data_IF_301985164656
#
_entry.id   IF_301985164656
#
_cell.length_a   1.000
_cell.length_b   1.000
_cell.length_c   1.000
_cell.angle_alpha   90.00
_cell.angle_beta   90.00
_cell.angle_gamma   90.00
#
_symmetry.space_group_name_H-M   'P 1'
#
loop_
_entity.id
_entity.type
_entity.pdbx_description
1 polymer ?
#
# COMPACT_ATOMS: atom_id res chain seq x y z
N UNK A 1 -53.76 13.97 -67.72
CA UNK A 1 -54.42 12.34 -67.41
C UNK A 1 -53.96 12.05 -65.80
N UNK A 2 -55.61 11.59 -65.42
CA UNK A 2 -55.94 10.96 -65.26
C UNK A 2 -54.89 9.19 -65.64
N UNK A 3 -55.59 8.32 -64.66
CA UNK A 3 -56.11 7.89 -63.43
C UNK A 3 -55.26 6.64 -62.64
N UNK A 4 -55.80 5.87 -61.50
CA UNK A 4 -56.66 6.29 -60.42
C UNK A 4 -56.29 4.96 -59.49
N UNK A 5 -56.06 5.15 -58.24
CA UNK A 5 -56.62 4.95 -56.91
C UNK A 5 -58.28 4.39 -56.59
N UNK A 6 -58.63 3.76 -55.53
CA UNK A 6 -58.20 3.51 -54.56
C UNK A 6 -58.78 1.67 -53.95
N UNK A 7 -58.61 1.28 -53.14
CA UNK A 7 -59.67 0.30 -51.82
C UNK A 7 -58.79 0.25 -50.49
N UNK A 8 -59.82 0.60 -49.27
CA UNK A 8 -59.23 0.54 -48.60
C UNK A 8 -61.14 0.23 -47.86
N UNK A 9 -61.33 -0.39 -46.72
CA UNK A 9 -62.22 -0.49 -45.43
C UNK A 9 -62.16 -1.09 -44.51
N UNK A 10 -62.60 -0.37 -43.14
CA UNK A 10 -63.36 -0.75 -41.90
C UNK A 10 -64.61 0.42 -42.27
N UNK A 11 -65.43 0.11 -41.22
CA UNK A 11 -65.57 0.10 -39.84
C UNK A 11 -66.80 -0.42 -38.82
N UNK A 12 -66.75 -0.91 -37.87
CA UNK A 12 -67.91 -1.15 -36.95
C UNK A 12 -69.13 -1.16 -37.02
N UNK A 13 -70.11 -1.59 -35.71
CA UNK A 13 -70.10 -1.34 -34.38
C UNK A 13 -71.06 -2.80 -33.75
N UNK A 14 -71.23 -2.83 -32.35
CA UNK A 14 -72.76 -3.53 -31.94
C UNK A 14 -72.94 -4.85 -31.80
N UNK A 15 -73.45 -5.73 -30.66
CA UNK A 15 -74.05 -5.02 -29.80
C UNK A 15 -74.29 -6.13 -28.42
N UNK A 16 -74.82 -5.93 -26.84
CA UNK A 16 -74.27 -6.73 -25.99
C UNK A 16 -75.47 -7.19 -24.97
N UNK A 17 -75.25 -7.88 -23.83
CA UNK A 17 -76.36 -8.55 -22.72
C UNK A 17 -76.15 -9.76 -23.02
N UNK A 18 -76.67 -10.36 -21.56
CA UNK A 18 -76.16 -10.03 -20.07
C UNK A 18 -75.89 -11.09 -19.35
N UNK A 19 -75.63 -10.90 -18.30
CA UNK A 19 -74.83 -11.94 -17.06
C UNK A 19 -75.87 -12.19 -16.26
N UNK A 20 -75.78 -13.79 -15.48
CA UNK A 20 -76.55 -13.68 -14.24
C UNK A 20 -75.37 -13.55 -13.16
N UNK A 21 -75.24 -12.85 -12.20
CA UNK A 21 -74.16 -13.41 -11.08
C UNK A 21 -74.91 -14.29 -10.05
N UNK A 22 -73.73 -15.17 -9.37
CA UNK A 22 -73.72 -15.24 -7.97
C UNK A 22 -73.26 -16.33 -7.06
N UNK A 23 -72.70 -16.26 -6.11
CA UNK A 23 -71.81 -17.37 -5.67
C UNK A 23 -70.45 -17.70 -5.49
N UNK A 24 -69.79 -17.80 -5.82
CA UNK A 24 -69.25 -17.74 -4.07
C UNK A 24 -67.69 -17.17 -3.53
N UNK A 25 -67.97 -16.25 -2.80
CA UNK A 25 -67.11 -15.22 -2.14
C UNK A 25 -66.50 -16.46 -1.18
N UNK A 26 -65.14 -16.34 -0.67
CA UNK A 26 -64.01 -16.80 0.74
C UNK A 26 -63.49 -18.44 0.49
N UNK A 27 -62.30 -18.01 -0.19
CA UNK A 27 -61.11 -18.49 0.93
C UNK A 27 -60.43 -17.25 1.23
N UNK A 28 -59.62 -17.49 2.19
CA UNK A 28 -59.13 -16.26 3.18
C UNK A 28 -57.61 -15.96 2.39
N UNK A 29 -57.47 -14.17 2.80
CA UNK A 29 -56.00 -14.13 2.18
C UNK A 29 -55.61 -14.29 4.20
N UNK A 30 -54.76 -14.96 4.43
CA UNK A 30 -54.30 -14.86 5.37
C UNK A 30 -52.62 -15.71 5.62
N UNK A 31 -51.59 -14.57 4.96
CA UNK A 31 -49.99 -15.44 5.41
C UNK A 31 -49.55 -14.15 4.70
N UNK A 32 -48.99 -12.78 4.87
CA UNK A 32 -48.31 -12.03 4.69
C UNK A 32 -48.71 -10.85 6.04
N UNK A 33 -47.73 -11.54 7.08
CA UNK A 33 -47.47 -10.71 8.12
C UNK A 33 -46.44 -12.17 8.82
N UNK A 34 -45.31 -12.17 8.15
CA UNK A 34 -43.79 -12.82 8.56
C UNK A 34 -43.21 -11.73 9.74
N UNK A 35 -43.43 -11.83 11.51
CA UNK A 35 -43.32 -11.56 12.45
C UNK A 35 -41.74 -10.64 12.51
N UNK A 36 -41.46 -9.20 11.60
CA UNK A 36 -40.71 -8.97 12.46
C UNK A 36 -40.61 -8.65 13.79
N UNK A 37 -39.15 -9.48 14.45
CA UNK A 37 -39.58 -9.87 16.09
C UNK A 37 -39.14 -8.46 16.53
N UNK A 38 -40.53 -7.62 17.09
CA UNK A 38 -40.49 -6.66 17.90
C UNK A 38 -39.56 -6.54 19.57
N UNK A 39 -37.90 -5.85 19.04
CA UNK A 39 -37.46 -5.99 19.98
C UNK A 39 -37.68 -5.57 21.38
N UNK A 40 -38.02 -6.00 22.40
CA UNK A 40 -38.67 -5.89 23.77
C UNK A 40 -38.05 -4.20 23.99
N UNK A 41 -38.77 -3.67 24.92
CA UNK A 41 -38.41 -2.27 25.67
C UNK A 41 -36.67 -2.14 26.02
N UNK A 42 -37.06 -3.19 27.31
CA UNK A 42 -35.49 -3.86 27.19
C UNK A 42 -34.16 -3.87 26.65
N UNK A 43 -34.38 -4.71 25.42
CA UNK A 43 -33.42 -4.71 24.79
C UNK A 43 -33.41 -3.47 24.16
N UNK A 44 -34.61 -2.59 24.18
CA UNK A 44 -33.55 -1.02 23.47
C UNK A 44 -33.59 -0.51 24.74
N UNK A 45 -33.17 0.18 26.08
CA UNK A 45 -33.48 0.26 27.38
C UNK A 45 -31.52 0.37 27.37
N UNK A 46 -31.34 -1.46 27.34
CA UNK A 46 -29.81 -2.01 27.30
C UNK A 46 -28.95 -1.75 26.04
N UNK A 47 -29.51 -1.37 24.58
CA UNK A 47 -28.73 -0.60 23.86
C UNK A 47 -28.23 0.49 23.65
N UNK A 48 -29.53 1.74 24.40
CA UNK A 48 -29.46 3.02 24.63
C UNK A 48 -28.15 3.05 25.57
N UNK A 49 -28.37 2.05 26.65
CA UNK A 49 -27.22 2.10 27.59
C UNK A 49 -25.71 1.74 27.28
N UNK A 50 -25.49 0.64 26.21
CA UNK A 50 -24.43 0.43 25.42
C UNK A 50 -23.75 1.62 24.67
N UNK A 51 -24.60 2.32 24.16
CA UNK A 51 -24.47 3.37 23.07
C UNK A 51 -23.98 4.66 24.18
N UNK A 52 -24.75 4.63 25.25
CA UNK A 52 -24.41 6.23 25.93
C UNK A 52 -22.78 5.89 26.81
N UNK A 53 -22.31 4.38 26.75
CA UNK A 53 -20.83 3.51 27.36
C UNK A 53 -19.96 4.58 25.98
N UNK A 54 -20.45 4.02 24.79
CA UNK A 54 -19.22 4.32 23.85
C UNK A 54 -19.24 5.84 23.72
N UNK A 55 -20.50 6.42 23.74
CA UNK A 55 -19.80 8.04 23.32
C UNK A 55 -19.07 8.50 24.60
N UNK A 56 -19.09 8.16 26.01
CA UNK A 56 -18.30 8.09 26.38
C UNK A 56 -16.80 8.01 27.13
N UNK A 57 -16.60 6.53 26.06
CA UNK A 57 -15.65 6.04 25.46
C UNK A 57 -14.66 7.14 24.52
N UNK A 58 -15.36 7.49 23.64
CA UNK A 58 -15.01 8.24 22.04
C UNK A 58 -14.72 9.42 22.79
N UNK A 59 -15.46 9.93 23.71
CA UNK A 59 -14.63 11.41 24.08
C UNK A 59 -13.50 11.30 25.29
N UNK A 60 -13.15 9.83 26.04
CA UNK A 60 -11.96 9.45 26.65
C UNK A 60 -10.91 9.31 25.69
N UNK A 61 -11.22 8.87 24.57
CA UNK A 61 -10.19 8.77 23.40
C UNK A 61 -9.96 9.82 22.94
N UNK A 62 -10.65 10.60 22.33
CA UNK A 62 -10.65 12.30 21.87
C UNK A 62 -9.77 12.92 22.92
N UNK A 63 -10.28 12.97 24.27
CA UNK A 63 -9.39 13.94 25.29
C UNK A 63 -8.03 12.89 25.27
N UNK A 64 -7.32 11.99 25.50
CA UNK A 64 -6.25 11.21 25.39
C UNK A 64 -5.71 11.40 24.01
N UNK A 65 -6.08 11.48 22.77
CA UNK A 65 -5.52 12.40 21.55
C UNK A 65 -5.20 13.52 21.52
N UNK A 66 -5.98 14.47 22.17
CA UNK A 66 -5.79 15.42 22.53
C UNK A 66 -4.37 15.91 23.55
N UNK A 67 -4.62 15.74 24.14
CA UNK A 67 -3.18 15.40 25.18
C UNK A 67 -2.05 14.89 24.42
N UNK A 68 -1.78 14.05 23.94
CA UNK A 68 -1.01 12.90 22.92
C UNK A 68 -0.11 14.21 22.42
N UNK A 69 -1.14 14.91 21.25
CA UNK A 69 -0.56 15.91 20.19
C UNK A 69 -0.22 17.12 20.89
N UNK A 70 -0.31 17.25 22.62
CA UNK A 70 0.35 18.33 22.94
C UNK A 70 1.15 18.15 23.63
N UNK A 71 1.50 16.53 23.91
CA UNK A 71 3.07 16.79 24.18
C UNK A 71 3.67 16.30 22.99
N UNK A 72 3.37 15.79 21.75
CA UNK A 72 4.54 15.80 20.88
C UNK A 72 4.58 17.54 20.48
N UNK A 73 4.08 18.09 20.87
CA UNK A 73 4.31 19.79 20.23
C UNK A 73 5.05 20.21 21.38
N UNK A 74 5.19 19.47 22.73
CA UNK A 74 6.33 19.75 23.48
C UNK A 74 7.59 19.93 23.38
N UNK A 75 7.99 18.46 23.01
CA UNK A 75 8.95 17.75 22.00
C UNK A 75 9.39 18.59 21.15
N UNK A 76 7.96 18.98 20.64
CA UNK A 76 8.64 19.34 18.94
C UNK A 76 9.51 21.12 19.53
N UNK A 77 9.22 21.30 20.31
CA UNK A 77 9.28 22.78 20.92
C UNK A 77 10.83 23.06 21.22
N UNK A 78 11.07 21.82 22.14
CA UNK A 78 12.32 21.39 23.05
C UNK A 78 13.74 21.51 22.10
N UNK A 79 12.89 21.23 21.10
CA UNK A 79 13.98 20.58 20.05
C UNK A 79 14.83 21.75 19.20
N UNK A 80 14.24 23.07 18.98
CA UNK A 80 14.34 24.33 18.87
C UNK A 80 13.61 24.56 17.35
N UNK A 81 13.15 25.69 16.90
CA UNK A 81 12.49 26.12 15.55
C UNK A 81 13.06 26.20 14.83
N UNK A 82 14.48 26.15 14.09
CA UNK A 82 15.30 25.98 13.22
C UNK A 82 15.35 24.65 12.44
N UNK A 83 14.99 23.32 12.58
CA UNK A 83 15.00 22.67 12.31
C UNK A 83 14.18 21.77 11.14
N UNK A 84 14.68 21.18 10.17
CA UNK A 84 13.73 20.16 9.00
C UNK A 84 13.00 19.22 9.93
N UNK A 85 11.69 18.66 9.17
CA UNK A 85 11.03 17.64 9.51
C UNK A 85 11.72 16.60 9.99
N UNK A 86 13.05 16.16 9.22
CA UNK A 86 13.79 15.07 8.92
C UNK A 86 14.15 14.91 10.77
N UNK A 87 14.30 16.53 11.45
CA UNK A 87 15.08 16.37 12.94
C UNK A 87 13.88 15.91 13.64
N UNK A 88 12.34 15.76 13.57
CA UNK A 88 11.52 15.43 14.01
C UNK A 88 10.94 13.83 14.22
N UNK A 89 10.95 13.03 12.63
CA UNK A 89 11.23 11.61 12.35
C UNK A 89 11.80 10.73 12.77
N UNK A 90 11.21 9.88 13.75
CA UNK A 90 12.36 8.90 14.09
C UNK A 90 11.57 7.78 14.53
N UNK A 91 11.88 7.05 13.12
CA UNK A 91 11.31 5.69 12.81
C UNK A 91 11.29 4.31 13.82
N UNK A 92 12.63 4.85 14.41
CA UNK A 92 13.06 3.58 14.93
C UNK A 92 12.31 3.83 16.70
N UNK A 93 12.09 5.00 16.79
CA UNK A 93 10.60 5.18 17.90
C UNK A 93 9.62 5.07 17.87
N UNK A 94 8.80 5.16 16.50
CA UNK A 94 7.59 4.82 15.88
C UNK A 94 7.66 3.06 15.94
N UNK A 95 8.57 2.29 15.40
CA UNK A 95 8.74 1.20 15.26
C UNK A 95 8.65 0.61 16.89
N UNK A 96 9.25 1.05 18.09
CA UNK A 96 9.49 0.38 19.36
C UNK A 96 7.94 0.74 19.83
N UNK A 97 7.13 2.37 19.40
CA UNK A 97 6.09 1.97 20.00
C UNK A 97 4.64 1.21 19.71
N UNK A 98 4.47 0.95 17.98
CA UNK A 98 4.19 -0.34 17.58
C UNK A 98 4.10 -1.19 17.99
N UNK A 99 5.42 -2.02 18.33
CA UNK A 99 5.76 -3.47 18.60
C UNK A 99 4.65 -3.55 20.26
N UNK A 100 4.98 -2.04 21.19
CA UNK A 100 4.58 -2.51 22.28
C UNK A 100 3.06 -1.94 22.41
N UNK A 101 2.26 -1.72 20.68
CA UNK A 101 0.84 -1.78 20.50
C UNK A 101 0.40 -3.18 20.66
N UNK A 102 1.56 -3.93 19.40
CA UNK A 102 1.02 -5.30 19.47
C UNK A 102 0.89 -6.03 20.85
N UNK A 103 1.98 -5.94 21.32
CA UNK A 103 2.28 -6.50 22.83
C UNK A 103 1.61 -6.54 23.75
N UNK A 104 0.86 -5.41 24.03
CA UNK A 104 -0.11 -5.39 25.30
C UNK A 104 -1.74 -5.51 23.94
N UNK A 105 -2.00 -5.89 22.96
CA UNK A 105 -3.13 -6.19 22.43
C UNK A 105 -3.85 -7.32 22.90
N UNK A 106 -4.19 -7.26 23.78
CA UNK A 106 -5.49 -8.32 24.66
C UNK A 106 -6.79 -7.77 23.70
N UNK A 107 -7.49 -7.52 22.79
CA UNK A 107 -8.46 -6.74 22.27
C UNK A 107 -9.25 -7.27 21.52
N UNK A 108 -10.40 -7.18 21.16
CA UNK A 108 -10.93 -8.03 19.70
C UNK A 108 -11.11 -7.29 18.61
N UNK A 109 -10.15 -6.71 18.48
CA UNK A 109 -9.51 -5.69 16.73
C UNK A 109 -8.17 -6.74 16.75
N UNK A 110 -7.39 -6.86 15.43
CA UNK A 110 -6.72 -7.51 14.86
C UNK A 110 -5.19 -6.46 14.93
N UNK A 111 -4.50 -6.98 15.75
CA UNK A 111 -2.65 -6.46 15.41
C UNK A 111 -2.81 -5.13 14.37
N UNK A 112 -2.70 -5.67 13.44
CA UNK A 112 -3.19 -4.86 11.82
C UNK A 112 -4.06 -3.65 12.28
N UNK A 113 -5.07 -3.65 12.66
CA UNK A 113 -6.10 -2.62 12.92
C UNK A 113 -5.21 -1.81 13.72
N UNK A 114 -4.84 -2.00 15.09
CA UNK A 114 -4.30 -1.40 16.05
C UNK A 114 -3.17 -0.50 15.16
N UNK A 115 -2.36 -1.10 14.85
CA UNK A 115 -0.82 -0.84 14.25
C UNK A 115 -1.38 0.64 13.33
N UNK A 116 -2.41 0.26 12.23
CA UNK A 116 -3.17 1.70 11.75
C UNK A 116 -3.44 2.71 12.54
N UNK A 117 -4.65 2.72 13.57
CA UNK A 117 -4.87 3.02 14.27
C UNK A 117 -3.53 4.42 15.08
N UNK A 118 -2.96 3.52 15.53
CA UNK A 118 -2.17 4.23 16.16
C UNK A 118 -1.11 5.10 14.91
N UNK A 119 -0.85 4.43 14.07
CA UNK A 119 0.00 5.04 12.73
C UNK A 119 -0.69 6.90 12.19
N UNK A 120 -2.24 6.59 12.48
CA UNK A 120 -2.20 7.46 11.98
C UNK A 120 -2.65 8.88 12.93
N UNK A 121 -2.64 7.97 14.45
CA UNK A 121 -2.47 9.21 15.31
C UNK A 121 -1.24 9.74 15.36
N UNK A 122 0.27 8.75 15.47
CA UNK A 122 1.54 9.52 15.15
C UNK A 122 1.15 10.33 14.04
N UNK A 123 1.15 10.06 12.53
CA UNK A 123 0.93 11.18 11.69
C UNK A 123 0.32 12.51 11.67
N UNK A 124 -1.07 12.23 12.39
CA UNK A 124 -1.55 13.67 12.80
C UNK A 124 -1.25 14.38 13.77
N UNK A 125 -0.18 13.72 14.90
CA UNK A 125 0.11 14.53 15.63
C UNK A 125 1.88 15.13 14.98
N UNK A 126 2.71 13.95 14.23
CA UNK A 126 3.43 15.11 13.74
C UNK A 126 3.52 16.01 12.33
N UNK A 127 2.49 16.08 11.82
CA UNK A 127 1.97 16.97 10.97
C UNK A 127 1.66 18.71 11.92
N UNK A 128 1.37 18.18 12.83
CA UNK A 128 1.15 19.27 13.44
C UNK A 128 1.86 20.50 13.23
N UNK A 129 3.70 20.08 13.27
CA UNK A 129 4.80 20.90 13.00
C UNK A 129 4.96 21.37 11.38
N UNK A 130 5.22 20.06 10.47
CA UNK A 130 5.16 20.51 9.31
C UNK A 130 4.62 19.01 8.62
N UNK A 131 4.29 18.61 7.44
CA UNK A 131 3.83 17.30 6.96
C UNK A 131 5.37 17.22 6.49
N UNK A 132 5.53 15.59 6.59
CA UNK A 132 6.61 15.38 6.00
C UNK A 132 6.45 15.21 4.71
N UNK A 133 7.72 15.55 3.83
CA UNK A 133 7.37 15.68 2.06
C UNK A 133 7.85 14.42 1.64
N UNK A 134 7.05 13.10 1.08
CA UNK A 134 7.82 11.81 1.04
C UNK A 134 7.97 11.49 -0.78
N UNK A 135 8.88 11.88 -1.45
CA UNK A 135 8.94 11.24 -2.85
C UNK A 135 8.75 9.73 -3.22
N UNK A 136 7.83 9.82 -4.28
CA UNK A 136 7.59 8.02 -4.51
C UNK A 136 7.66 7.89 -5.88
N UNK A 137 7.78 6.96 -6.58
CA UNK A 137 7.34 6.38 -7.82
C UNK A 137 6.36 6.24 -8.52
N UNK A 138 5.74 7.27 -8.99
CA UNK A 138 4.64 7.87 -9.05
C UNK A 138 3.97 6.95 -10.48
N UNK A 139 2.87 7.58 -11.12
CA UNK A 139 2.00 9.13 -10.93
C UNK A 139 1.22 8.44 -9.58
N UNK A 140 -0.05 8.78 -8.68
CA UNK A 140 -0.94 8.75 -8.15
C UNK A 140 -1.92 7.16 -8.51
N UNK A 141 -1.96 6.84 -7.70
CA UNK A 141 -2.84 5.70 -7.26
C UNK A 141 -2.30 4.46 -7.47
N UNK A 142 -0.36 4.41 -7.51
CA UNK A 142 0.41 3.60 -7.57
C UNK A 142 0.60 2.56 -6.16
N UNK A 143 1.47 1.34 -6.14
CA UNK A 143 1.55 0.71 -4.86
C UNK A 143 2.42 1.53 -4.66
N UNK A 144 3.39 2.85 -4.81
CA UNK A 144 4.36 3.21 -4.01
C UNK A 144 3.78 4.40 -3.66
N UNK A 145 2.46 4.91 -3.44
CA UNK A 145 2.05 5.34 -2.90
C UNK A 145 1.13 5.01 -1.59
N UNK A 146 0.61 3.73 -1.61
CA UNK A 146 0.02 3.22 -0.78
C UNK A 146 1.39 2.63 0.19
N UNK A 147 2.51 2.18 -0.20
CA UNK A 147 3.68 2.27 0.58
C UNK A 147 4.01 3.40 1.31
N UNK A 148 3.88 4.61 0.59
CA UNK A 148 4.01 5.75 1.81
C UNK A 148 3.41 6.06 2.56
N UNK A 149 1.57 6.16 2.19
CA UNK A 149 0.73 5.75 3.31
C UNK A 149 0.99 4.79 4.71
N UNK A 150 0.99 3.87 4.41
CA UNK A 150 1.50 2.63 5.07
C UNK A 150 2.42 2.82 6.18
N UNK A 151 3.08 3.59 5.76
CA UNK A 151 4.63 3.57 6.42
C UNK A 151 4.17 5.16 7.43
N UNK A 152 3.93 6.01 6.93
CA UNK A 152 4.00 7.49 7.04
C UNK A 152 2.78 8.08 7.51
N UNK A 153 1.45 7.19 7.40
CA UNK A 153 0.04 8.09 7.48
C UNK A 153 -0.54 8.50 6.81
N UNK A 154 -1.38 9.08 6.54
CA UNK A 154 -2.36 10.03 5.30
C UNK A 154 -1.79 11.43 6.02
N UNK A 155 -1.51 11.88 6.86
CA UNK A 155 -0.92 13.19 7.20
C UNK A 155 0.31 13.43 5.99
N UNK A 156 1.44 12.91 5.80
CA UNK A 156 2.23 13.39 5.22
C UNK A 156 2.08 13.35 3.79
N UNK A 157 2.96 14.15 3.19
CA UNK A 157 2.53 14.85 1.94
C UNK A 157 3.48 14.20 1.27
N UNK A 158 2.41 13.03 0.29
CA UNK A 158 3.31 12.47 -0.86
C UNK A 158 3.72 13.18 -2.24
N UNK A 159 4.63 12.86 -2.88
CA UNK A 159 5.45 13.40 -4.07
C UNK A 159 5.35 12.48 -5.17
N UNK A 160 4.61 12.33 -6.44
CA UNK A 160 4.61 11.88 -7.60
C UNK A 160 6.07 11.77 -8.10
N UNK A 161 6.70 10.84 -8.24
CA UNK A 161 7.73 11.20 -9.38
C UNK A 161 8.05 10.63 -10.51
N UNK A 162 8.82 10.78 -11.25
CA UNK A 162 8.58 10.60 -12.48
C UNK A 162 9.22 9.07 -13.17
N UNK A 163 10.23 8.93 -11.99
CA UNK A 163 11.93 7.92 -11.99
C UNK A 163 11.66 7.77 -10.49
N UNK A 164 12.90 6.88 -10.61
CA UNK A 164 13.39 6.26 -9.18
C UNK A 164 14.73 7.39 -8.84
N UNK A 165 15.36 7.62 -9.68
CA UNK A 165 15.98 8.19 -9.81
C UNK A 165 16.07 10.16 -9.57
N UNK A 166 15.07 10.30 -9.74
CA UNK A 166 14.41 11.64 -9.48
C UNK A 166 13.99 11.39 -7.64
N UNK A 167 13.46 10.45 -7.05
CA UNK A 167 13.32 9.90 -5.59
C UNK A 167 14.49 10.17 -5.00
N UNK A 168 15.32 9.44 -5.54
CA UNK A 168 16.74 9.67 -4.86
C UNK A 168 17.16 11.07 -4.70
N UNK A 169 17.53 12.12 -6.21
CA UNK A 169 17.36 13.70 -6.23
C UNK A 169 17.01 14.54 -5.52
N UNK A 170 15.74 14.34 -5.35
CA UNK A 170 14.64 15.21 -4.29
C UNK A 170 14.69 14.93 -3.16
N UNK A 171 15.18 13.88 -2.60
CA UNK A 171 15.65 13.73 -1.05
C UNK A 171 17.37 14.30 -1.02
N UNK A 172 17.91 14.13 -1.37
CA UNK A 172 19.17 14.57 -1.79
C UNK A 172 19.33 15.46 -1.74
N UNK A 173 18.72 16.27 -2.80
CA UNK A 173 18.37 18.11 -2.46
C UNK A 173 17.50 18.66 -1.13
N UNK A 174 16.96 17.45 -0.95
CA UNK A 174 16.53 18.38 0.56
C UNK A 174 14.66 18.83 0.06
N UNK A 175 14.50 18.71 -1.24
CA UNK A 175 12.91 19.46 -1.26
C UNK A 175 12.01 17.93 -0.56
N UNK A 176 12.35 16.93 -1.29
CA UNK A 176 11.89 16.02 -0.01
C UNK A 176 12.47 15.52 1.12
N UNK A 177 11.69 15.19 2.00
CA UNK A 177 12.26 14.64 3.53
C UNK A 177 12.93 13.36 3.38
N UNK A 178 11.89 12.29 2.79
CA UNK A 178 12.24 11.35 2.05
C UNK A 178 11.62 10.58 1.06
N UNK A 179 12.08 8.88 1.14
CA UNK A 179 11.90 8.68 -0.39
C UNK A 179 11.25 6.99 0.05
N UNK A 180 10.05 6.92 -1.04
CA UNK A 180 10.00 5.26 -1.15
C UNK A 180 10.21 4.85 -2.04
N UNK A 181 10.96 3.66 -2.82
CA UNK A 181 11.53 3.06 -3.49
C UNK A 181 11.04 1.87 -3.69
N UNK A 182 10.72 0.91 -4.51
CA UNK A 182 10.71 -0.42 -4.49
C UNK A 182 11.53 -1.53 -4.59
N UNK A 183 12.16 -1.93 -4.22
CA UNK A 183 13.48 -2.69 -4.26
C UNK A 183 13.08 -4.46 -4.98
N UNK A 184 12.11 -5.01 -4.75
CA UNK A 184 11.69 -6.15 -4.66
C UNK A 184 9.98 -6.37 -4.67
N UNK A 185 10.18 -7.93 -5.68
CA UNK A 185 8.50 -8.29 -5.80
C UNK A 185 9.02 -9.64 -5.76
N UNK A 186 7.75 -10.15 -4.89
CA UNK A 186 7.66 -11.65 -4.65
C UNK A 186 7.80 -12.41 -5.97
N UNK A 187 6.88 -11.74 -6.95
CA UNK A 187 6.74 -12.18 -8.31
C UNK A 187 7.50 -11.90 -10.08
N UNK A 188 8.33 -11.41 -9.51
CA UNK A 188 9.70 -10.41 -10.12
C UNK A 188 10.97 -10.27 -10.31
N UNK A 189 10.87 -10.67 -8.68
CA UNK A 189 12.51 -10.60 -8.53
C UNK A 189 12.56 -9.20 -8.18
N UNK A 190 14.19 -9.13 -8.14
CA UNK A 190 14.64 -7.42 -7.40
C UNK A 190 14.99 -6.23 -9.03
N UNK A 191 14.51 -5.24 -8.34
CA UNK A 191 14.30 -4.13 -8.80
C UNK A 191 15.46 -3.21 -9.03
N UNK A 192 16.36 -3.66 -10.35
CA UNK A 192 18.05 -3.17 -10.73
C UNK A 192 18.15 -1.62 -10.48
N UNK A 193 17.28 -0.45 -10.70
CA UNK A 193 17.10 0.80 -10.77
C UNK A 193 17.36 1.48 -9.29
N UNK A 194 17.04 1.00 -8.34
CA UNK A 194 17.03 0.98 -7.29
C UNK A 194 18.12 0.55 -6.30
N UNK A 195 18.84 -0.46 -6.58
CA UNK A 195 20.23 -0.98 -6.31
C UNK A 195 20.95 -0.28 -6.88
N UNK A 196 21.12 0.20 -8.29
CA UNK A 196 22.02 0.95 -9.06
C UNK A 196 22.16 2.40 -8.36
N UNK A 197 21.21 3.02 -8.22
CA UNK A 197 20.91 4.40 -7.25
C UNK A 197 22.22 4.42 -6.04
N UNK A 198 22.01 3.08 -5.20
CA UNK A 198 22.30 2.52 -4.00
C UNK A 198 24.55 3.05 -4.09
N UNK A 199 24.63 2.53 -5.31
CA UNK A 199 26.04 2.52 -6.14
C UNK A 199 26.43 3.43 -5.61
N UNK A 200 25.99 4.96 -6.56
CA UNK A 200 26.25 6.34 -6.60
C UNK A 200 25.83 7.36 -5.37
N UNK A 201 24.35 6.97 -4.88
CA UNK A 201 23.88 8.14 -3.87
C UNK A 201 25.02 7.76 -2.30
N UNK A 202 24.77 9.00 -1.65
CA UNK A 202 25.10 9.12 -0.49
C UNK A 202 23.93 8.85 0.73
N UNK A 203 22.68 8.40 0.03
CA UNK A 203 21.78 8.13 0.80
C UNK A 203 21.43 6.83 1.73
N UNK A 204 21.00 7.13 2.95
CA UNK A 204 20.69 5.96 4.00
C UNK A 204 19.40 5.17 4.20
N UNK A 205 19.23 3.80 3.91
CA UNK A 205 17.74 3.27 4.30
C UNK A 205 17.29 3.76 5.58
N UNK A 206 16.52 4.42 5.65
CA UNK A 206 16.12 4.70 7.29
C UNK A 206 14.89 3.61 7.76
N UNK A 207 14.18 2.80 6.72
CA UNK A 207 12.79 2.03 6.90
C UNK A 207 12.51 1.26 5.82
N UNK A 208 11.72 0.07 6.15
CA UNK A 208 11.22 -1.14 4.93
C UNK A 208 9.74 -0.89 5.13
N UNK A 209 8.97 -1.46 4.07
CA UNK A 209 7.77 -1.29 3.96
C UNK A 209 7.42 -2.79 3.11
N UNK A 210 6.39 -3.46 3.66
CA UNK A 210 5.99 -4.79 2.58
C UNK A 210 4.58 -4.22 2.84
N UNK A 211 4.33 -4.53 0.92
CA UNK A 211 2.78 -4.27 1.20
C UNK A 211 2.35 -5.43 -0.05
N UNK A 212 1.29 -6.14 0.48
CA UNK A 212 0.30 -7.15 -0.57
C UNK A 212 -0.05 -6.18 -1.35
N UNK A 213 0.40 -7.06 -2.90
CA UNK A 213 -0.52 -6.13 -4.12
C UNK A 213 -1.73 -6.68 -4.64
N UNK A 214 -2.66 -6.32 -4.34
CA UNK A 214 -4.32 -6.83 -4.25
C UNK A 214 -4.44 -6.02 -5.75
N UNK A 215 -4.71 -6.11 -6.43
CA UNK A 215 -5.51 -6.13 -7.68
C UNK A 215 -6.95 -6.20 -7.83
N UNK A 216 -7.17 -5.08 -8.53
CA UNK A 216 -8.83 -4.77 -8.67
C UNK A 216 -9.28 -4.64 -10.29
N UNK A 217 -10.30 -4.58 -10.52
CA UNK A 217 -11.11 -4.53 -11.56
C UNK A 217 -12.27 -3.76 -11.38
N UNK A 218 -11.88 -2.04 -12.37
CA UNK A 218 -11.74 -0.84 -11.47
C UNK A 218 -12.92 0.04 -12.93
N UNK A 219 -13.72 0.03 -12.30
CA UNK A 219 -14.81 1.07 -13.77
C UNK A 219 -15.16 2.28 -13.26
N UNK A 220 -15.77 3.10 -14.34
CA UNK A 220 -16.24 4.17 -14.07
C UNK A 220 -17.93 4.10 -13.82
N UNK A 221 -18.49 3.19 -14.25
CA UNK A 221 -19.79 2.74 -14.20
C UNK A 221 -20.43 1.87 -12.70
N UNK A 222 -19.05 1.07 -12.47
CA UNK A 222 -18.78 -0.02 -11.52
C UNK A 222 -20.04 -1.65 -11.89
N UNK A 223 -20.11 -1.14 -13.28
CA UNK A 223 -21.27 -2.74 -13.83
C UNK A 223 -19.70 -3.56 -14.61
N UNK A 224 -20.51 -5.00 -14.72
CA UNK A 224 -19.52 -5.72 -15.08
C UNK A 224 -19.60 -5.83 -16.82
N UNK A 225 -21.24 -5.77 -16.70
CA UNK A 225 -21.58 -5.97 -18.27
C UNK A 225 -21.46 -4.59 -18.85
N UNK A 226 -21.00 -3.44 -18.87
CA UNK A 226 -20.10 -2.48 -19.94
C UNK A 226 -19.00 -3.00 -20.29
N UNK A 227 -18.28 -3.68 -19.47
CA UNK A 227 -16.52 -3.81 -19.88
C UNK A 227 -16.52 -4.11 -21.08
N UNK A 228 -16.05 -3.80 -22.57
CA UNK A 228 -15.91 -4.00 -23.52
C UNK A 228 -14.36 -4.23 -23.56
N UNK A 229 -13.83 -3.40 -22.94
CA UNK A 229 -11.96 -2.96 -22.64
C UNK A 229 -11.18 -2.59 -21.57
N UNK A 230 -10.38 -3.80 -21.36
CA UNK A 230 -9.68 -3.71 -20.12
C UNK A 230 -8.15 -2.63 -20.16
N UNK A 231 -7.63 -2.32 -19.36
CA UNK A 231 -6.47 -1.56 -19.03
C UNK A 231 -5.53 -1.73 -18.17
N UNK A 232 -4.52 -2.13 -18.52
CA UNK A 232 -3.43 -2.45 -17.34
C UNK A 232 -1.79 -2.60 -17.97
N UNK A 233 -1.02 -2.63 -16.90
CA UNK A 233 0.46 -3.02 -17.23
C UNK A 233 0.32 -4.30 -17.53
N UNK A 234 1.37 -4.35 -18.77
CA UNK A 234 1.59 -5.64 -19.25
C UNK A 234 1.70 -6.50 -18.12
N UNK A 235 2.23 -7.04 -16.77
CA UNK A 235 2.49 -7.59 -16.05
C UNK A 235 1.02 -7.88 -15.04
N UNK A 236 0.52 -6.70 -15.13
CA UNK A 236 -0.92 -7.05 -14.37
C UNK A 236 -1.90 -7.43 -15.11
N UNK A 237 -2.27 -7.44 -16.88
CA UNK A 237 -3.01 -7.97 -17.55
C UNK A 237 -2.51 -9.84 -17.18
N UNK A 238 -1.19 -9.95 -17.10
CA UNK A 238 -0.34 -11.39 -16.84
C UNK A 238 -0.95 -12.12 -16.06
N UNK A 239 -0.90 -11.35 -14.57
CA UNK A 239 -1.19 -12.12 -13.07
C UNK A 239 -2.53 -11.55 -12.94
N UNK A 240 -3.12 -11.48 -13.68
CA UNK A 240 -5.13 -11.36 -13.12
C UNK A 240 -5.29 -12.89 -14.82
N UNK A 241 -4.72 -13.53 -15.41
CA UNK A 241 -5.17 -13.95 -16.62
C UNK A 241 -5.69 -14.63 -16.47
N UNK A 242 -6.12 -15.61 -15.17
CA UNK A 242 -7.06 -16.68 -15.09
C UNK A 242 -8.04 -16.11 -14.74
N UNK A 243 -8.40 -14.76 -14.05
CA UNK A 243 -9.44 -14.29 -13.85
C UNK A 243 -10.20 -13.66 -15.03
N UNK A 244 -9.82 -13.15 -15.59
CA UNK A 244 -9.96 -12.01 -16.98
C UNK A 244 -10.13 -13.36 -18.31
N UNK A 245 -10.06 -14.69 -18.07
CA UNK A 245 -9.92 -15.27 -19.28
C UNK A 245 -12.10 -16.15 -18.53
N UNK A 246 -11.83 -16.20 -17.36
CA UNK A 246 -13.09 -16.71 -16.88
C UNK A 246 -14.47 -15.73 -17.00
N UNK A 247 -14.08 -14.42 -16.15
CA UNK A 247 -15.28 -13.48 -16.18
C UNK A 247 -15.15 -12.37 -17.47
N UNK A 248 -14.55 -12.10 -17.93
CA UNK A 248 -14.14 -11.01 -19.07
C UNK A 248 -13.29 -11.43 -20.83
N UNK A 249 -13.81 -12.81 -21.42
CA UNK A 249 -13.24 -13.24 -22.22
C UNK A 249 -13.77 -12.61 -23.45
N UNK A 250 -14.34 -12.00 -23.85
CA UNK A 250 -14.63 -11.32 -25.12
C UNK A 250 -13.78 -9.51 -24.96
N UNK A 251 -13.86 -9.54 -23.64
CA UNK A 251 -13.50 -8.51 -23.81
C UNK A 251 -11.68 -7.86 -24.47
N UNK A 252 -11.26 -7.05 -24.91
CA UNK A 252 -10.03 -6.45 -25.58
C UNK A 252 -8.77 -6.23 -24.25
N UNK A 253 -7.92 -6.70 -24.82
CA UNK A 253 -6.73 -6.11 -22.99
C UNK A 253 -5.53 -5.67 -23.53
N UNK A 254 -5.79 -4.05 -23.58
CA UNK A 254 -4.77 -3.39 -24.10
C UNK A 254 -3.65 -3.17 -22.71
N UNK A 255 -2.55 -3.21 -23.39
CA UNK A 255 -1.35 -3.16 -22.21
C UNK A 255 -1.04 -1.58 -22.56
N UNK A 256 -0.88 -0.44 -21.29
CA UNK A 256 -0.14 0.61 -21.12
C UNK A 256 0.96 0.51 -20.27
N UNK A 257 1.51 1.71 -20.20
CA UNK A 257 2.93 2.28 -19.33
C UNK A 257 2.88 1.72 -17.85
N UNK A 258 1.51 1.87 -16.77
CA UNK A 258 1.06 1.67 -15.53
C UNK A 258 0.25 1.31 -15.43
N UNK A 259 -0.48 0.60 -14.34
CA UNK A 259 -1.86 0.57 -13.59
C UNK A 259 -2.47 1.70 -13.27
N UNK A 260 -1.48 2.86 -13.01
CA UNK A 260 -2.17 4.14 -12.80
C UNK A 260 -3.03 4.97 -14.17
N UNK A 261 -1.85 4.82 -15.12
CA UNK A 261 -2.15 5.58 -16.36
C UNK A 261 -3.58 4.34 -16.97
N UNK A 262 -3.33 2.97 -16.45
CA UNK A 262 -4.85 2.25 -17.07
C UNK A 262 -6.11 2.72 -16.25
N UNK A 263 -5.91 3.02 -15.11
CA UNK A 263 -7.22 4.11 -14.00
C UNK A 263 -7.36 5.17 -14.71
N UNK A 264 -6.50 6.29 -15.16
CA UNK A 264 -6.68 7.57 -15.79
C UNK A 264 -7.20 7.27 -17.11
N UNK A 265 -7.05 6.25 -17.88
CA UNK A 265 -7.79 6.12 -18.73
C UNK A 265 -9.03 5.78 -19.18
N UNK A 266 -9.72 4.82 -18.08
CA UNK A 266 -10.60 4.50 -17.94
C UNK A 266 -12.02 5.10 -17.45
N UNK A 267 -11.16 5.98 -16.52
CA UNK A 267 -12.35 7.49 -15.69
C UNK A 267 -12.99 8.14 -17.16
N UNK A 268 -12.31 7.64 -18.34
CA UNK A 268 -12.82 8.75 -19.11
C UNK A 268 -13.89 8.10 -20.31
N UNK A 269 -14.02 6.89 -20.44
CA UNK A 269 -14.75 6.09 -20.81
C UNK A 269 -15.53 4.52 -20.10
N UNK A 270 -16.91 5.06 -20.44
CA UNK A 270 -17.91 3.98 -19.40
C UNK A 270 -18.11 2.45 -19.87
N UNK A 271 -17.57 2.25 -21.18
CA UNK A 271 -16.60 0.59 -21.66
C UNK A 271 -15.92 -0.07 -21.09
N UNK A 272 -15.38 0.70 -20.26
CA UNK A 272 -13.35 0.16 -19.99
C UNK A 272 -13.57 0.54 -18.76
N UNK A 273 -12.49 -0.94 -18.77
CA UNK A 273 -12.28 -1.44 -17.12
C UNK A 273 -10.31 -1.03 -16.61
N UNK A 274 -9.85 -0.95 -15.94
CA UNK A 274 -8.82 -1.14 -15.72
C UNK A 274 -8.33 -1.77 -14.61
N UNK A 275 -7.06 -2.62 -14.82
CA UNK A 275 -6.63 -3.23 -13.64
C UNK A 275 -5.36 -2.26 -12.52
N UNK A 276 -5.95 -2.46 -10.92
CA UNK A 276 -5.24 -1.08 -10.61
C UNK A 276 -5.31 -1.89 -9.10
N UNK A 277 -4.25 -1.29 -8.00
CA UNK A 277 -4.76 -1.32 -6.84
C UNK A 277 -5.26 -0.32 -6.34
N UNK A 278 -6.32 -0.50 -5.06
CA UNK A 278 -7.46 -0.09 -5.09
C UNK A 278 -7.41 1.60 -4.52
N UNK A 279 -6.27 2.25 -3.85
CA UNK A 279 -5.80 3.20 -4.08
C UNK A 279 -6.73 4.18 -5.30
N UNK A 280 -6.06 3.61 -6.29
CA UNK A 280 -6.56 4.13 -8.07
C UNK A 280 -8.15 4.23 -8.25
N UNK A 281 -8.72 3.47 -7.09
CA UNK A 281 -10.17 3.87 -7.41
C UNK A 281 -10.49 5.17 -6.55
N UNK A 282 -10.26 5.49 -5.13
CA UNK A 282 -10.20 6.54 -4.99
C UNK A 282 -9.48 7.87 -6.02
N UNK A 283 -8.53 8.23 -6.17
CA UNK A 283 -7.69 9.17 -7.01
C UNK A 283 -8.43 9.32 -8.56
N UNK A 284 -8.60 8.08 -9.17
CA UNK A 284 -9.37 8.28 -10.57
C UNK A 284 -10.81 8.32 -10.52
N UNK A 285 -11.18 8.26 -9.26
CA UNK A 285 -12.83 8.40 -9.28
C UNK A 285 -13.69 6.86 -9.74
N UNK A 286 -12.99 6.22 -9.56
CA UNK A 286 -13.57 4.73 -10.19
C UNK A 286 -14.55 3.91 -9.56
N UNK A 287 -15.30 2.90 -9.12
CA UNK A 287 -15.68 2.30 -8.75
C UNK A 287 -14.96 0.26 -8.95
N UNK A 288 -14.71 0.08 -7.84
CA UNK A 288 -14.37 -1.11 -7.65
C UNK A 288 -15.63 -2.54 -8.00
N UNK A 289 -15.34 -2.89 -8.85
CA UNK A 289 -16.17 -3.82 -10.02
C UNK A 289 -16.26 -5.17 -8.93
N UNK A 290 -14.97 -5.65 -9.08
CA UNK A 290 -14.19 -7.24 -8.74
C UNK A 290 -12.76 -7.06 -7.39
N UNK A 291 -12.93 -7.86 -6.35
CA UNK A 291 -11.01 -7.65 -6.55
C UNK A 291 -10.91 -8.52 -5.08
N UNK A 292 -10.14 -9.10 -4.52
CA UNK A 292 -8.92 -9.44 -5.16
C UNK A 292 -8.78 -9.95 -6.29
N UNK A 293 -7.98 -9.94 -7.99
CA UNK A 293 -8.28 -10.19 -9.12
C UNK A 293 -7.30 -11.48 -9.33
N UNK A 294 -5.91 -11.29 -8.77
CA UNK A 294 -4.66 -11.46 -9.30
C UNK A 294 -4.47 -13.62 -8.73
N UNK A 295 -4.18 -13.56 -9.91
CA UNK A 295 -3.90 -15.73 -9.92
C UNK A 295 -3.06 -16.04 -8.51
N UNK A 296 -2.20 -14.92 -8.21
CA UNK A 296 -1.54 -15.42 -6.67
C UNK A 296 -1.47 -14.30 -5.57
N UNK A 297 -1.91 -14.39 -4.56
CA UNK A 297 -2.53 -13.71 -3.09
C UNK A 297 -1.15 -13.54 -2.59
N UNK A 298 -0.46 -14.31 -2.89
CA UNK A 298 1.02 -14.36 -1.88
C UNK A 298 1.97 -13.12 -2.16
N UNK A 299 1.74 -12.20 -3.77
CA UNK A 299 2.44 -10.97 -4.48
C UNK A 299 2.68 -10.01 -3.10
N UNK A 300 3.92 -9.88 -3.07
CA UNK A 300 4.21 -8.91 -2.04
C UNK A 300 5.50 -8.19 -2.80
N UNK A 301 5.42 -7.08 -2.57
CA UNK A 301 5.84 -5.91 -2.59
C UNK A 301 7.28 -5.20 -1.83
N UNK A 302 8.24 -5.14 -1.61
CA UNK A 302 9.70 -4.83 -0.54
C UNK A 302 9.55 -3.23 -1.01
N UNK A 303 9.28 -2.58 -0.42
CA UNK A 303 9.86 -1.19 -0.68
C UNK A 303 10.75 -0.73 0.71
N UNK A 304 11.69 0.39 0.27
CA UNK A 304 12.65 0.95 1.02
C UNK A 304 12.38 2.42 1.01
N UNK A 305 12.45 2.92 2.29
CA UNK A 305 12.62 4.56 2.89
C UNK A 305 14.02 4.96 3.00
N UNK A 306 14.34 5.73 2.16
CA UNK A 306 15.35 6.40 1.97
C UNK A 306 15.44 7.86 2.70
N UNK A 307 16.42 7.98 3.04
CA UNK A 307 16.68 9.45 4.19
C UNK A 307 18.43 9.86 3.67
N UNK A 308 18.08 11.21 4.82
CA UNK A 308 19.34 12.08 4.90
C UNK A 308 20.54 11.39 5.97
N UNK A 309 20.18 10.93 6.75
CA UNK A 309 20.63 10.24 8.08
C UNK A 309 20.58 8.72 8.81
N UNK A 310 21.58 8.02 9.32
CA UNK A 310 20.92 6.81 9.80
C UNK A 310 20.38 6.96 11.24
N UNK A 311 19.66 6.03 11.78
CA UNK A 311 19.03 6.26 13.09
C UNK A 311 19.46 5.23 14.43
N UNK A 312 19.57 6.02 15.40
CA UNK A 312 19.83 5.11 16.46
C UNK A 312 19.13 3.40 16.42
N UNK A 313 19.09 2.82 17.26
CA UNK A 313 18.58 0.85 17.01
C UNK A 313 17.31 1.35 17.69
N UNK A 314 16.23 0.65 16.91
CA UNK A 314 15.04 0.34 17.29
C UNK A 314 14.45 -1.28 18.12
N UNK A 315 15.90 -2.48 18.51
CA UNK A 315 15.57 -3.44 19.28
C UNK A 315 15.49 -4.59 17.92
N UNK A 316 14.90 -4.36 17.24
CA UNK A 316 14.77 -5.25 15.73
C UNK A 316 14.84 -4.68 14.20
N UNK A 317 16.07 -4.69 14.34
CA UNK A 317 16.65 -4.07 12.85
C UNK A 317 17.11 -4.82 12.29
N UNK A 318 17.32 -4.34 11.08
CA UNK A 318 17.88 -5.27 9.23
C UNK A 318 19.20 -3.90 9.21
N UNK A 319 20.25 -4.54 9.00
CA UNK A 319 20.99 -3.93 8.50
C UNK A 319 21.72 -4.28 7.22
N UNK A 320 21.55 -3.13 5.96
CA UNK A 320 22.05 -3.29 4.44
C UNK A 320 23.36 -2.54 4.29
N UNK A 321 24.13 -3.63 3.68
CA UNK A 321 25.56 -3.19 3.02
C UNK A 321 26.15 -3.45 1.68
N UNK A 322 26.82 -2.70 1.03
CA UNK A 322 27.14 -2.51 -0.42
C UNK A 322 28.66 -3.41 0.21
N UNK A 323 28.77 -4.12 -0.22
CA UNK A 323 30.44 -5.10 -0.28
C UNK A 323 31.43 -4.91 -1.44
N UNK A 324 32.33 -4.08 -1.53
CA UNK A 324 33.09 -4.76 -3.06
C UNK A 324 34.08 -5.59 -2.97
N UNK A 325 34.00 -6.29 -3.92
CA UNK A 325 35.47 -7.50 -3.87
C UNK A 325 36.06 -7.02 -5.20
N UNK A 326 36.95 -8.21 -5.23
CA UNK A 326 37.81 -8.25 -6.69
C UNK A 326 37.63 -9.43 -6.64
N UNK A 327 37.47 -9.78 -8.17
CA UNK A 327 37.07 -10.79 -8.30
C UNK A 327 38.52 -12.17 -8.00
N UNK A 328 38.08 -13.03 -7.42
CA UNK A 328 38.91 -14.24 -7.07
C UNK A 328 38.33 -15.41 -6.81
N UNK A 329 38.81 -16.75 -6.74
CA UNK A 329 38.75 -17.84 -5.97
C UNK A 329 38.48 -17.42 -4.74
N UNK A 330 36.94 -17.88 -4.36
CA UNK A 330 36.63 -17.74 -2.37
C UNK A 330 36.33 -16.49 -1.92
N UNK A 331 36.05 -14.84 -2.79
CA UNK A 331 35.99 -13.80 -2.69
C UNK A 331 34.51 -14.07 -1.48
N UNK A 332 33.45 -14.33 -2.24
CA UNK A 332 32.28 -14.01 -1.85
C UNK A 332 32.09 -15.06 -0.38
N UNK A 333 32.66 -16.04 -0.12
CA UNK A 333 32.95 -16.85 0.81
C UNK A 333 33.49 -16.43 2.07
N UNK A 334 34.64 -15.72 1.93
CA UNK A 334 35.20 -14.62 2.77
C UNK A 334 34.53 -13.65 3.63
N UNK A 335 33.72 -12.77 2.79
CA UNK A 335 32.95 -12.11 3.05
C UNK A 335 31.47 -12.54 3.76
N UNK A 336 31.37 -13.65 3.30
CA UNK A 336 29.78 -14.16 3.86
C UNK A 336 29.83 -15.04 5.63
N UNK A 337 31.39 -15.59 5.37
CA UNK A 337 31.81 -16.52 6.47
C UNK A 337 31.43 -15.50 7.95
N UNK A 338 31.89 -14.80 7.92
CA UNK A 338 32.12 -13.90 9.14
C UNK A 338 30.35 -13.60 10.02
N UNK A 339 29.27 -13.31 8.80
CA UNK A 339 28.05 -12.91 9.05
C UNK A 339 27.63 -14.59 9.87
N UNK A 340 28.17 -15.56 9.04
CA UNK A 340 27.47 -16.71 9.87
C UNK A 340 28.57 -16.97 11.28
N UNK A 341 29.75 -16.48 11.53
CA UNK A 341 30.21 -17.08 12.96
C UNK A 341 29.70 -15.94 13.75
N UNK A 342 29.01 -14.58 13.70
CA UNK A 342 28.92 -13.92 14.48
C UNK A 342 27.35 -13.96 14.70
N UNK A 343 26.87 -15.36 14.16
CA UNK A 343 25.27 -15.61 14.47
C UNK A 343 24.52 -14.51 13.15
N UNK A 344 24.62 -13.77 12.60
CA UNK A 344 24.01 -12.95 11.99
C UNK A 344 23.35 -13.62 10.54
N UNK A 345 22.06 -13.59 11.14
CA UNK A 345 21.14 -14.46 9.82
C UNK A 345 20.78 -13.24 8.51
N UNK A 346 21.57 -13.78 7.70
CA UNK A 346 21.24 -13.17 6.33
C UNK A 346 19.98 -12.84 5.66
N UNK A 347 19.44 -12.11 5.38
CA UNK A 347 17.67 -12.21 4.77
C UNK A 347 18.29 -11.77 3.27
N UNK A 348 19.01 -11.41 2.46
CA UNK A 348 19.12 -11.24 1.13
C UNK A 348 20.58 -10.81 0.89
N UNK A 349 20.65 -11.57 -0.69
CA UNK A 349 21.82 -11.06 -0.57
C UNK A 349 21.62 -10.82 -2.54
N UNK A 350 22.53 -10.01 -2.88
CA UNK A 350 22.44 -9.62 -4.96
C UNK A 350 24.02 -8.85 -5.23
N UNK A 351 24.41 -9.00 -6.24
CA UNK A 351 25.39 -9.06 -7.18
C UNK A 351 25.05 -8.29 -8.19
N UNK A 352 25.87 -6.98 -8.25
CA UNK A 352 25.63 -5.69 -9.46
C UNK A 352 27.10 -6.01 -9.88
N UNK A 353 27.84 -5.06 -11.34
CA UNK A 353 28.65 -4.94 -11.63
C UNK A 353 29.12 -3.95 -11.10
N UNK A 354 30.42 -3.44 -10.54
CA UNK A 354 30.51 -2.18 -9.80
C UNK A 354 30.79 -1.21 -11.05
N UNK A 355 29.98 0.04 -11.19
CA UNK A 355 30.36 0.75 -12.80
C UNK A 355 31.77 1.23 -12.61
N UNK A 356 32.80 1.34 -11.43
CA UNK A 356 33.71 2.06 -11.33
C UNK A 356 35.15 0.96 -11.09
N UNK A 357 35.50 0.89 -11.96
CA UNK A 357 36.67 -0.32 -12.42
C UNK A 357 36.24 -1.47 -13.30
N UNK A 358 37.59 -1.87 -13.94
CA UNK A 358 37.29 -3.52 -14.62
C UNK A 358 37.15 -4.24 -13.47
N UNK A 359 36.27 -5.40 -13.35
CA UNK A 359 36.34 -6.70 -12.65
C UNK A 359 36.09 -6.52 -11.13
N UNK A 360 35.22 -5.41 -10.77
CA UNK A 360 34.92 -5.10 -9.44
C UNK A 360 33.37 -5.97 -9.42
N UNK A 361 32.78 -6.50 -8.36
CA UNK A 361 31.07 -6.78 -7.91
C UNK A 361 31.42 -6.54 -7.05
N UNK A 362 30.01 -5.62 -6.52
CA UNK A 362 29.33 -5.25 -5.72
C UNK A 362 28.52 -5.87 -5.14
N UNK A 363 28.45 -6.52 -4.06
CA UNK A 363 27.24 -7.51 -3.31
C UNK A 363 26.23 -6.45 -2.67
N UNK A 364 24.93 -6.55 -2.63
CA UNK A 364 24.08 -6.52 -2.01
C UNK A 364 23.82 -6.72 -0.98
N UNK A 365 23.92 -6.78 0.78
CA UNK A 365 23.72 -7.66 1.44
C UNK A 365 22.71 -7.33 2.86
N UNK A 366 21.80 -7.80 2.82
CA UNK A 366 20.52 -7.53 3.90
C UNK A 366 21.22 -8.29 5.24
N UNK A 367 21.50 -8.08 5.91
CA UNK A 367 20.95 -9.13 7.65
C UNK A 367 20.66 -8.52 9.21
N UNK A 368 20.15 -9.62 9.61
CA UNK A 368 19.32 -8.72 10.90
C UNK A 368 20.63 -8.31 11.94
N UNK A 369 20.23 -7.33 12.61
CA UNK A 369 21.02 -6.32 13.68
C UNK A 369 20.88 -5.31 13.19
N UNK A 370 21.97 -4.49 14.20
CA UNK A 370 21.80 -2.88 13.68
C UNK A 370 23.54 -2.66 14.13
N UNK A 371 23.94 -1.72 13.18
CA UNK A 371 25.37 -1.50 13.05
C UNK A 371 26.02 -0.63 14.55
N UNK A 372 25.58 -0.20 15.13
CA UNK A 372 25.79 -0.45 16.49
C UNK A 372 25.81 -2.08 17.49
N UNK A 373 25.42 -2.67 17.56
CA UNK A 373 25.40 -4.38 17.74
C UNK A 373 26.71 -4.83 17.60
N UNK A 374 27.57 -5.00 18.94
CA UNK A 374 28.85 -5.88 19.07
C UNK A 374 29.09 -7.15 17.86
N UNK A 375 28.02 -7.79 18.23
CA UNK A 375 28.40 -9.19 16.46
C UNK A 375 28.17 -8.34 15.05
N UNK A 376 27.39 -7.07 15.05
CA UNK A 376 27.48 -6.65 13.61
C UNK A 376 28.84 -5.67 13.28
N UNK A 377 29.00 -5.28 14.50
CA UNK A 377 30.63 -4.25 14.58
C UNK A 377 31.65 -5.36 14.23
N UNK A 378 31.92 -6.35 14.90
CA UNK A 378 33.08 -7.51 14.79
C UNK A 378 32.62 -8.19 13.34
N UNK A 379 31.77 -8.52 12.76
CA UNK A 379 31.23 -9.05 11.60
C UNK A 379 31.94 -8.36 10.28
N UNK A 380 31.33 -6.81 10.12
CA UNK A 380 32.14 -6.01 9.38
C UNK A 380 33.48 -5.70 9.22
N UNK A 381 34.07 -5.26 10.73
CA UNK A 381 35.57 -5.76 11.15
C UNK A 381 36.10 -6.47 10.57
N UNK A 382 35.89 -7.48 10.30
CA UNK A 382 36.15 -9.10 9.73
C UNK A 382 36.00 -8.68 8.30
N UNK A 383 34.80 -8.71 7.71
CA UNK A 383 34.23 -8.68 6.45
C UNK A 383 35.48 -7.17 5.55
N UNK A 384 35.87 -6.24 5.80
CA UNK A 384 36.97 -5.18 5.56
C UNK A 384 38.30 -6.02 5.32
N UNK A 385 38.84 -6.86 6.14
CA UNK A 385 39.71 -7.48 5.41
C UNK A 385 39.92 -8.46 4.15
N UNK A 386 38.76 -8.59 3.67
CA UNK A 386 38.81 -9.16 2.66
C UNK A 386 37.56 -8.44 1.70
N UNK A 387 37.06 -7.75 1.84
CA UNK A 387 36.93 -6.57 0.52
C UNK A 387 37.23 -5.77 0.73
N UNK A 388 37.33 -5.12 -0.76
CA UNK A 388 38.08 -3.60 -1.16
C UNK A 388 37.36 -2.73 -0.93
N UNK A 389 36.07 -2.36 -0.49
CA UNK A 389 35.30 -1.29 0.05
C UNK A 389 34.00 -2.15 0.87
N UNK A 390 33.59 -1.54 2.01
CA UNK A 390 32.18 -1.27 2.23
C UNK A 390 31.34 -0.08 2.53
N UNK A 391 30.09 0.19 1.91
CA UNK A 391 29.36 1.24 2.30
C UNK A 391 28.56 0.44 3.19
N UNK A 392 28.04 0.79 4.08
CA UNK A 392 26.59 1.10 4.90
C UNK A 392 25.67 1.72 4.24
N UNK A 393 24.90 1.03 3.90
CA UNK A 393 23.49 1.45 3.27
C UNK A 393 22.58 2.09 4.12
N UNK A 394 22.17 1.37 5.18
CA UNK A 394 21.44 1.84 6.26
C UNK A 394 21.16 0.67 7.50
N UNK A 395 20.87 1.17 8.66
CA UNK A 395 20.35 -0.04 9.81
C UNK A 395 19.11 0.61 10.27
N UNK A 396 18.10 0.02 10.14
CA UNK A 396 16.57 0.33 10.33
C UNK A 396 15.73 -0.44 10.75
N UNK A 397 14.46 -0.13 11.41
CA UNK A 397 13.47 -1.13 11.99
C UNK A 397 13.01 -2.19 10.84
N UNK A 398 12.67 -3.14 11.22
CA UNK A 398 11.86 -4.46 10.63
C UNK A 398 10.89 -3.86 10.04
N UNK A 399 10.15 -3.96 8.86
CA UNK A 399 8.47 -3.78 9.14
C UNK A 399 7.91 -4.16 10.11
N UNK A 400 6.47 -3.88 10.08
CA UNK A 400 5.81 -4.32 11.61
C UNK A 400 4.15 -4.28 10.34
N UNK A 401 3.98 -5.36 10.26
CA UNK A 401 2.53 -5.21 9.86
C UNK A 401 2.02 -4.89 8.52
#
# INVERSE_FOLDING_TARGET
MKKSKPGARKPSPAQAKPNPATKRSAVRKKAADEIVPVRSDASRAMLSEVRARIDGIDQTIQELIAERAEKARQVGKAKGAAKAAIDYYRPEREAQVLRRVVDRNEGPLTDEVLVRVFREIMSACLAQQEPLKVGYLGPEGTFSQQAVYKHFGHSAHGLPLTTIEEVFQEVESGAADFGVVPVENSGQGTIQSTLDMFLTSPLKICGEVELRVHQYLLSRTGHIEDVERVYAHAQSLAQCKTWLRQHLPQAEKQSLASNAEAARRARNADDSAAIAGKSAAHVYGLKVIAGPIEDRPDNTTRFLVVGRELFPPSGNDRTSVLVYVKDKPGALFNVLRPLAEHGLSMNRIESRPAHQGLWRYAFFIDFGGHVEDEAVQAALKEIARDASEIKILGSYPCAIL
#
